data_IF_123224198794
#
_entry.id   IF_123224198794
#
_cell.length_a   1.000
_cell.length_b   1.000
_cell.length_c   1.000
_cell.angle_alpha   90.00
_cell.angle_beta   90.00
_cell.angle_gamma   90.00
#
_symmetry.space_group_name_H-M   'P 1'
#
loop_
_entity.id
_entity.type
_entity.pdbx_description
1 polymer ?
#
# COMPACT_ATOMS: atom_id res chain seq x y z
N UNK A 1 -24.43 -10.65 11.98
CA UNK A 1 -23.86 -10.81 12.66
C UNK A 1 -22.94 -9.64 13.27
N UNK A 2 -23.33 -9.74 15.08
CA UNK A 2 -23.64 -8.64 15.85
C UNK A 2 -21.82 -8.71 16.24
N UNK A 3 -21.05 -7.60 15.70
CA UNK A 3 -19.73 -7.02 16.02
C UNK A 3 -19.43 -6.52 17.27
N UNK A 4 -20.75 -6.65 17.73
CA UNK A 4 -20.24 -5.98 19.79
C UNK A 4 -20.80 -6.97 20.35
N UNK A 5 -20.94 -8.58 20.04
CA UNK A 5 -20.77 -9.74 20.90
C UNK A 5 -19.64 -9.29 21.90
N UNK A 6 -19.79 -9.94 23.51
CA UNK A 6 -18.45 -10.21 24.03
C UNK A 6 -17.95 -11.57 23.54
N UNK A 7 -18.45 -12.28 23.67
CA UNK A 7 -18.37 -13.80 22.58
C UNK A 7 -17.36 -13.49 21.59
N UNK A 8 -17.53 -12.59 20.15
CA UNK A 8 -17.08 -12.25 19.01
C UNK A 8 -16.02 -11.60 19.41
N UNK A 9 -15.74 -10.76 20.32
CA UNK A 9 -14.24 -10.06 20.86
C UNK A 9 -13.59 -11.61 21.33
N UNK A 10 -14.03 -12.78 22.59
CA UNK A 10 -13.00 -13.49 22.99
C UNK A 10 -12.54 -14.36 22.00
N UNK A 11 -13.54 -14.67 20.55
CA UNK A 11 -12.95 -15.74 19.87
C UNK A 11 -12.12 -14.82 18.98
N UNK A 12 -12.12 -14.08 18.78
CA UNK A 12 -11.36 -12.68 17.94
C UNK A 12 -9.65 -12.44 18.38
N UNK A 13 -9.95 -12.58 19.88
CA UNK A 13 -8.61 -12.46 20.96
C UNK A 13 -8.08 -14.26 20.67
N UNK A 14 -8.53 -15.49 21.32
CA UNK A 14 -8.29 -16.60 21.27
C UNK A 14 -7.52 -16.72 19.60
N UNK A 15 -8.56 -16.60 18.62
CA UNK A 15 -7.80 -16.91 17.20
C UNK A 15 -5.89 -15.64 17.09
N UNK A 16 -6.15 -14.66 17.23
CA UNK A 16 -5.15 -13.83 17.19
C UNK A 16 -3.79 -14.23 18.26
N UNK A 17 -4.08 -15.19 19.44
CA UNK A 17 -3.34 -15.59 19.83
C UNK A 17 -2.51 -17.54 19.35
N UNK A 18 -3.00 -17.33 18.56
CA UNK A 18 -2.32 -18.87 18.19
C UNK A 18 -2.20 -18.65 16.49
N UNK A 19 -2.54 -17.48 16.01
CA UNK A 19 -2.05 -16.89 14.77
C UNK A 19 -0.52 -16.54 15.13
N UNK A 20 0.70 -17.38 14.30
CA UNK A 20 2.62 -17.45 14.53
C UNK A 20 2.38 -15.30 13.65
N UNK A 21 3.38 -15.30 14.78
CA UNK A 21 3.57 -13.72 15.12
C UNK A 21 4.65 -13.61 13.37
N UNK A 22 4.91 -14.42 12.90
CA UNK A 22 5.44 -14.60 11.65
C UNK A 22 4.36 -13.65 10.41
N UNK A 23 2.85 -14.04 10.85
CA UNK A 23 2.06 -13.45 9.74
C UNK A 23 0.96 -12.02 10.18
N UNK A 24 1.72 -11.65 11.24
CA UNK A 24 1.38 -10.60 11.50
C UNK A 24 1.68 -9.44 10.85
N UNK A 25 0.54 -8.20 10.25
CA UNK A 25 1.22 -7.73 9.17
C UNK A 25 2.11 -6.67 10.28
N UNK A 26 3.16 -5.93 10.15
CA UNK A 26 4.40 -5.01 10.88
C UNK A 26 3.72 -4.18 11.15
N UNK A 27 2.86 -3.83 12.14
CA UNK A 27 2.49 -2.56 12.31
C UNK A 27 3.46 -1.54 12.57
N UNK A 28 4.08 -0.46 11.32
CA UNK A 28 5.16 -0.09 11.60
C UNK A 28 4.67 1.65 11.91
N UNK A 29 4.71 1.36 13.49
CA UNK A 29 3.91 2.59 14.47
C UNK A 29 5.21 3.16 14.56
N UNK A 30 6.32 3.64 13.73
CA UNK A 30 7.31 4.32 13.82
C UNK A 30 6.96 5.87 13.46
N UNK A 31 7.84 6.47 14.65
CA UNK A 31 7.44 7.63 14.49
C UNK A 31 7.66 8.59 13.23
N UNK A 32 8.17 7.78 12.23
CA UNK A 32 8.56 7.76 10.68
C UNK A 32 7.51 7.69 9.46
N UNK A 33 6.15 7.11 10.56
CA UNK A 33 4.89 6.98 9.36
C UNK A 33 3.91 7.74 9.94
N UNK A 34 4.41 8.51 11.55
CA UNK A 34 3.52 9.68 11.57
C UNK A 34 3.97 11.24 11.31
N UNK A 35 5.32 10.62 10.58
CA UNK A 35 5.62 12.30 10.18
C UNK A 35 5.66 11.91 8.30
N UNK A 36 5.48 10.76 7.83
CA UNK A 36 5.20 10.88 6.48
C UNK A 36 3.59 10.65 6.49
N UNK A 37 2.94 11.01 7.28
CA UNK A 37 1.34 11.16 6.89
C UNK A 37 0.46 11.20 5.30
N UNK A 38 1.49 12.35 4.86
CA UNK A 38 0.96 12.26 3.36
C UNK A 38 1.21 11.10 2.49
N UNK A 39 1.70 9.78 3.46
CA UNK A 39 2.05 8.84 2.44
C UNK A 39 0.86 7.64 2.54
N UNK A 40 -0.50 8.05 2.89
CA UNK A 40 -1.99 7.51 3.57
C UNK A 40 -2.63 7.82 2.65
N UNK A 41 -2.33 8.82 1.96
CA UNK A 41 -3.56 9.93 1.39
C UNK A 41 -4.06 9.50 0.45
N UNK A 42 -5.14 9.38 -0.21
CA UNK A 42 -5.61 8.01 -1.29
C UNK A 42 -5.21 9.61 -2.36
N UNK A 43 -4.84 8.82 -3.84
CA UNK A 43 -4.18 9.54 -5.04
C UNK A 43 -4.95 10.24 -5.39
N UNK A 44 -6.43 10.67 -5.52
CA UNK A 44 -7.28 11.80 -5.65
C UNK A 44 -6.66 12.84 -5.22
N UNK A 45 -6.17 12.92 -3.68
CA UNK A 45 -5.40 13.64 -2.77
C UNK A 45 -4.68 14.20 -3.24
N UNK A 46 -3.60 13.64 -3.29
CA UNK A 46 -1.87 13.71 -3.72
C UNK A 46 -2.12 14.74 -5.70
N UNK A 47 -2.97 14.35 -5.96
CA UNK A 47 -3.39 14.71 -7.53
C UNK A 47 -4.26 16.22 -7.32
N UNK A 48 -4.55 16.24 -6.63
CA UNK A 48 -5.21 18.09 -6.16
C UNK A 48 -4.44 19.04 -5.36
N UNK A 49 -3.91 18.39 -4.70
CA UNK A 49 -2.43 19.08 -3.85
C UNK A 49 -1.20 19.58 -5.06
N UNK A 50 -1.26 18.80 -5.63
CA UNK A 50 -0.34 18.26 -6.76
C UNK A 50 -0.58 19.39 -7.87
N UNK A 51 -1.87 19.18 -8.15
CA UNK A 51 -2.12 20.33 -8.96
C UNK A 51 -2.16 21.93 -8.79
N UNK A 52 -2.87 21.83 -7.35
CA UNK A 52 -2.48 23.12 -6.60
C UNK A 52 -0.99 23.89 -6.29
N UNK A 53 0.19 22.85 -6.13
CA UNK A 53 1.09 23.80 -6.14
C UNK A 53 1.69 23.65 -7.51
N UNK A 54 1.51 23.29 -8.42
CA UNK A 54 1.88 23.62 -9.79
C UNK A 54 1.08 24.64 -10.32
N UNK A 55 -0.42 24.98 -10.19
CA UNK A 55 -0.97 26.50 -10.42
C UNK A 55 -0.56 27.61 -10.19
N UNK A 56 -0.21 27.26 -8.28
CA UNK A 56 0.92 28.58 -7.47
C UNK A 56 1.91 28.64 -8.01
N UNK A 57 2.74 27.72 -8.53
CA UNK A 57 4.60 27.99 -9.39
C UNK A 57 4.04 28.11 -10.83
N UNK A 58 3.29 28.31 -12.00
CA UNK A 58 2.77 28.97 -12.78
C UNK A 58 2.00 30.16 -13.07
N UNK A 59 1.29 30.67 -11.41
CA UNK A 59 0.75 31.76 -11.37
C UNK A 59 1.65 32.60 -10.69
N UNK A 60 3.25 32.61 -10.31
CA UNK A 60 4.11 33.19 -9.69
C UNK A 60 5.34 33.19 -10.71
N UNK A 61 5.12 32.65 -11.99
CA UNK A 61 5.98 32.62 -13.17
C UNK A 61 5.18 33.84 -14.47
N UNK A 62 3.55 33.92 -14.67
CA UNK A 62 2.94 34.97 -14.81
C UNK A 62 4.00 36.46 -15.04
N UNK A 63 3.91 36.78 -15.78
CA UNK A 63 4.83 38.00 -16.10
C UNK A 63 3.81 38.83 -15.41
N UNK A 64 4.08 39.74 -13.77
CA UNK A 64 3.14 40.91 -13.81
C UNK A 64 4.88 41.43 -13.26
N UNK A 65 4.51 42.51 -14.17
CA UNK A 65 5.76 43.70 -14.87
C UNK A 65 6.40 44.12 -13.68
N UNK A 66 7.62 44.22 -13.30
CA UNK A 66 8.21 44.64 -12.58
C UNK A 66 9.87 43.64 -11.77
N UNK A 67 10.50 45.11 -11.84
CA UNK A 67 12.04 44.71 -10.89
C UNK A 67 12.02 43.36 -9.54
N UNK A 68 10.71 43.35 -9.08
CA UNK A 68 10.70 42.40 -8.21
C UNK A 68 10.80 40.89 -8.95
N UNK A 69 10.64 40.74 -10.16
CA UNK A 69 11.22 39.57 -10.55
C UNK A 69 12.36 38.29 -10.15
N UNK A 70 13.60 39.05 -9.84
CA UNK A 70 14.23 37.84 -9.27
C UNK A 70 14.12 37.64 -8.11
N UNK A 71 13.57 38.09 -7.21
CA UNK A 71 13.48 37.70 -5.65
C UNK A 71 11.93 36.35 -5.94
N UNK A 72 10.97 37.17 -6.51
CA UNK A 72 9.62 36.36 -6.73
C UNK A 72 9.89 34.78 -7.62
N UNK A 73 10.86 35.24 -8.62
CA UNK A 73 11.37 33.94 -9.27
C UNK A 73 12.05 32.88 -8.20
N UNK A 74 12.63 33.13 -7.02
CA UNK A 74 13.19 32.67 -6.39
C UNK A 74 12.00 31.62 -5.68
N UNK A 75 11.44 32.82 -5.27
CA UNK A 75 10.21 32.33 -4.38
C UNK A 75 9.37 30.72 -5.28
N UNK A 76 9.04 30.93 -6.59
CA UNK A 76 8.83 29.43 -7.11
C UNK A 76 9.51 28.17 -6.99
N UNK A 77 10.68 28.25 -6.65
CA UNK A 77 11.23 26.74 -6.68
C UNK A 77 10.63 25.97 -5.29
N UNK A 78 10.07 26.52 -4.22
CA UNK A 78 9.24 26.17 -3.19
C UNK A 78 8.23 25.57 -3.77
N UNK A 79 7.40 25.89 -4.29
CA UNK A 79 5.95 25.54 -5.03
C UNK A 79 6.45 24.28 -6.10
N UNK A 80 7.41 24.45 -7.04
CA UNK A 80 7.70 23.43 -7.96
C UNK A 80 8.26 22.32 -7.01
N UNK A 81 9.08 22.36 -6.46
CA UNK A 81 9.35 21.09 -5.72
C UNK A 81 8.44 20.33 -4.56
N UNK A 82 7.37 20.79 -4.01
CA UNK A 82 6.38 20.47 -3.72
C UNK A 82 6.02 19.67 -4.91
N UNK A 83 5.55 20.34 -5.92
CA UNK A 83 4.84 19.55 -7.13
C UNK A 83 5.48 18.13 -7.55
N UNK A 84 7.23 18.43 -7.60
CA UNK A 84 7.68 17.22 -8.14
C UNK A 84 7.94 16.60 -6.79
N UNK A 85 7.59 16.32 -5.76
CA UNK A 85 8.23 15.67 -4.59
C UNK A 85 6.35 15.15 -4.61
N UNK A 86 5.33 15.40 -4.91
CA UNK A 86 3.79 15.40 -4.86
C UNK A 86 3.58 14.09 -5.92
N UNK A 87 4.42 14.57 -7.86
CA UNK A 87 4.34 13.20 -8.73
C UNK A 87 5.18 12.64 -8.34
N UNK A 88 6.49 12.46 -7.99
CA UNK A 88 7.24 11.47 -7.40
C UNK A 88 6.27 10.43 -5.84
N UNK A 89 6.30 11.28 -5.19
CA UNK A 89 4.90 10.01 -4.70
C UNK A 89 4.09 9.30 -5.36
N UNK A 90 3.25 9.77 -5.96
CA UNK A 90 2.56 9.27 -6.78
C UNK A 90 2.91 8.13 -7.81
N UNK A 91 3.84 8.71 -8.32
CA UNK A 91 4.54 7.40 -8.99
C UNK A 91 5.39 6.18 -8.42
N UNK A 92 5.73 6.78 -7.23
CA UNK A 92 6.22 5.80 -6.47
C UNK A 92 5.21 4.93 -5.66
N UNK A 93 4.19 5.59 -5.44
CA UNK A 93 2.96 5.14 -4.92
C UNK A 93 2.29 3.86 -5.75
N UNK A 94 2.81 3.65 -7.08
CA UNK A 94 2.12 2.83 -8.33
C UNK A 94 2.41 0.90 -7.82
N UNK A 95 2.15 0.42 -6.81
CA UNK A 95 1.50 -0.70 -6.38
C UNK A 95 0.18 -0.52 -5.67
N UNK A 96 -1.01 -0.44 -6.19
CA UNK A 96 -2.43 -0.53 -5.26
C UNK A 96 -2.09 -2.05 -4.76
N UNK A 97 -1.78 -2.24 -3.59
CA UNK A 97 -1.29 -3.88 -3.23
C UNK A 97 -2.94 -4.16 -2.71
N UNK A 98 -3.83 -4.73 -3.19
CA UNK A 98 -5.22 -4.89 -3.09
C UNK A 98 -5.13 -5.59 -1.74
N UNK A 99 -5.51 -5.98 -0.49
CA UNK A 99 -5.60 -6.57 0.69
C UNK A 99 -6.25 -7.68 0.62
N UNK A 100 -5.92 -8.87 0.22
CA UNK A 100 -6.91 -10.14 0.60
C UNK A 100 -6.04 -11.30 1.50
N UNK A 101 -7.36 -11.98 1.51
CA UNK A 101 -7.38 -12.96 2.48
C UNK A 101 -7.14 -14.22 1.86
N UNK A 102 -6.06 -15.20 2.46
CA UNK A 102 -6.50 -16.60 1.85
C UNK A 102 -7.12 -17.78 2.68
N UNK A 103 -7.98 -17.87 1.48
CA UNK A 103 -9.10 -18.96 2.15
C UNK A 103 -9.07 -19.88 2.65
N UNK A 104 -7.81 -21.26 1.80
CA UNK A 104 -7.81 -22.13 2.26
C UNK A 104 -6.35 -22.75 2.40
N UNK A 105 -5.67 -23.41 3.19
CA UNK A 105 -4.32 -23.59 3.69
C UNK A 105 -4.01 -23.95 2.25
N UNK A 106 -2.45 -23.26 1.86
CA UNK A 106 -1.90 -22.90 0.66
C UNK A 106 -0.31 -22.87 0.88
N UNK A 107 -0.20 -23.49 -0.47
CA UNK A 107 1.93 -23.55 -0.48
C UNK A 107 1.92 -22.29 -1.40
N UNK A 108 2.68 -21.15 -0.40
CA UNK A 108 3.06 -20.40 -1.36
C UNK A 108 4.30 -20.93 -2.43
N UNK A 109 4.42 -19.90 -3.67
CA UNK A 109 5.39 -21.01 -4.53
C UNK A 109 6.05 -19.59 -5.12
N UNK A 110 7.25 -20.23 -5.70
CA UNK A 110 8.23 -19.19 -6.06
C UNK A 110 7.72 -18.74 -7.30
N UNK A 111 7.11 -19.82 -8.54
CA UNK A 111 6.42 -19.42 -9.62
C UNK A 111 5.41 -19.87 -9.77
N UNK A 112 4.45 -19.59 -11.01
CA UNK A 112 3.25 -19.01 -11.46
C UNK A 112 3.28 -21.06 -12.09
N UNK A 113 3.71 -21.63 -11.38
CA UNK A 113 3.50 -23.14 -11.52
C UNK A 113 2.97 -24.15 -10.47
N UNK A 114 2.11 -25.45 -10.48
CA UNK A 114 2.30 -26.26 -9.38
C UNK A 114 3.37 -27.29 -9.25
N UNK A 115 4.23 -27.02 -9.99
CA UNK A 115 5.78 -27.88 -9.92
C UNK A 115 6.89 -26.88 -9.27
N UNK A 116 6.39 -25.37 -8.96
CA UNK A 116 7.38 -24.60 -8.47
C UNK A 116 7.63 -24.95 -6.98
N UNK A 117 8.95 -24.62 -6.39
CA UNK A 117 9.49 -25.01 -5.15
C UNK A 117 8.28 -24.05 -4.64
N UNK A 118 8.69 -24.03 -3.11
CA UNK A 118 7.54 -23.79 -2.19
C UNK A 118 8.49 -22.42 -1.68
N UNK A 119 8.04 -20.83 -1.75
CA UNK A 119 8.85 -19.60 -1.29
C UNK A 119 8.46 -19.87 0.11
N UNK A 120 7.93 -20.49 1.25
CA UNK A 120 7.53 -20.70 2.59
C UNK A 120 8.22 -22.30 2.90
N UNK A 121 8.80 -22.37 3.62
CA UNK A 121 8.90 -23.29 4.72
C UNK A 121 7.51 -24.39 5.14
N UNK A 122 6.56 -23.19 5.16
CA UNK A 122 5.34 -23.89 5.51
C UNK A 122 3.99 -22.65 4.87
N UNK A 123 2.92 -23.66 4.48
CA UNK A 123 2.22 -23.01 3.65
C UNK A 123 1.57 -22.21 4.19
N UNK A 124 0.58 -20.98 3.48
CA UNK A 124 -0.12 -20.10 4.47
C UNK A 124 -1.14 -20.54 4.69
N UNK A 125 -1.71 -20.66 6.42
CA UNK A 125 -3.40 -20.91 6.92
C UNK A 125 -3.63 -19.95 6.24
N UNK A 126 -5.16 -20.30 6.30
CA UNK A 126 -6.35 -19.82 5.93
C UNK A 126 -6.62 -18.83 6.89
N UNK A 127 -7.32 -17.27 6.53
CA UNK A 127 -7.62 -16.40 7.23
C UNK A 127 -6.02 -15.69 7.22
N UNK A 128 -4.58 -15.95 6.68
CA UNK A 128 -3.85 -14.87 6.40
C UNK A 128 -4.08 -13.75 5.25
N UNK A 129 -4.20 -12.85 6.18
CA UNK A 129 -3.83 -11.10 5.44
C UNK A 129 -2.41 -11.24 4.53
N UNK A 130 -2.70 -10.88 3.04
CA UNK A 130 -1.41 -10.85 2.30
C UNK A 130 -2.06 -9.79 1.32
N UNK A 131 -1.38 -9.08 0.67
CA UNK A 131 -1.00 -8.40 -0.08
C UNK A 131 -1.29 -8.73 -1.56
N UNK A 132 -2.14 -8.37 -2.61
CA UNK A 132 -1.98 -8.94 -4.02
C UNK A 132 -1.18 -8.09 -4.92
N UNK A 133 -0.56 -8.48 -5.75
CA UNK A 133 0.65 -7.99 -6.17
C UNK A 133 0.28 -8.06 -7.79
N UNK A 134 -0.04 -9.13 -8.38
CA UNK A 134 -0.31 -9.30 -9.87
C UNK A 134 -0.98 -10.45 -10.25
N UNK A 135 -2.67 -10.31 -10.69
CA UNK A 135 -2.72 -11.82 -11.22
C UNK A 135 -2.93 -12.27 -12.29
N UNK A 136 -2.64 -13.59 -13.07
CA UNK A 136 -2.64 -13.63 -13.72
C UNK A 136 -3.01 -15.58 -14.25
N UNK A 137 -3.94 -15.43 -15.03
CA UNK A 137 -4.89 -16.23 -15.17
C UNK A 137 -5.42 -17.31 -14.15
N UNK A 138 -4.62 -18.61 -13.84
CA UNK A 138 -5.21 -19.43 -12.46
C UNK A 138 -4.53 -18.88 -11.56
N UNK A 139 -3.41 -18.24 -11.61
CA UNK A 139 -2.47 -17.62 -10.63
C UNK A 139 -2.69 -16.12 -10.05
N UNK A 140 -2.01 -16.11 -8.40
CA UNK A 140 -2.36 -14.64 -8.02
C UNK A 140 -0.46 -14.44 -7.24
N UNK A 141 -0.24 -13.57 -7.31
CA UNK A 141 1.05 -13.38 -7.08
C UNK A 141 1.11 -12.84 -5.87
N UNK A 142 0.91 -12.92 -4.22
CA UNK A 142 0.67 -12.21 -3.27
C UNK A 142 2.31 -12.16 -2.48
N UNK A 143 2.33 -11.38 -1.35
CA UNK A 143 2.97 -10.82 -0.18
C UNK A 143 2.67 -11.12 0.57
N UNK A 144 3.88 -11.70 1.79
CA UNK A 144 2.74 -12.19 3.11
C UNK A 144 3.44 -11.04 4.08
N UNK A 145 3.40 -10.75 5.20
CA UNK A 145 3.84 -9.98 5.67
C UNK A 145 5.05 -9.58 6.15
N UNK A 146 5.80 -10.96 6.13
CA UNK A 146 7.05 -10.97 6.13
C UNK A 146 8.00 -10.84 5.51
N UNK A 147 6.98 -10.30 4.62
CA UNK A 147 7.78 -9.51 2.99
C UNK A 147 8.08 -10.31 1.91
N UNK A 148 7.46 -11.89 1.97
CA UNK A 148 8.24 -12.94 1.31
C UNK A 148 7.17 -12.90 0.03
N UNK A 149 7.75 -12.56 -1.13
CA UNK A 149 6.38 -12.98 -2.24
C UNK A 149 6.58 -14.00 -2.97
N UNK A 150 5.36 -14.61 -3.22
CA UNK A 150 5.04 -15.56 -4.08
C UNK A 150 3.86 -16.12 -4.58
N UNK A 151 3.34 -16.88 -5.36
CA UNK A 151 2.60 -17.28 -6.44
C UNK A 151 1.50 -18.29 -5.71
N UNK A 152 0.41 -17.75 -5.73
CA UNK A 152 -0.97 -19.00 -5.41
C UNK A 152 -2.27 -19.33 -6.09
N UNK A 153 -2.18 -20.24 -6.13
CA UNK A 153 -3.68 -20.65 -7.37
C UNK A 153 -4.92 -19.01 -7.04
N UNK A 154 -5.52 -18.98 -7.68
CA UNK A 154 -6.28 -17.87 -7.89
C UNK A 154 -7.43 -17.60 -7.10
N UNK A 155 -7.89 -18.76 -7.07
CA UNK A 155 -9.32 -19.13 -6.00
C UNK A 155 -8.73 -19.37 -4.78
N UNK A 156 -7.20 -18.94 -4.68
CA UNK A 156 -7.48 -19.32 -2.93
C UNK A 156 -6.70 -18.23 -2.07
N UNK A 157 -7.63 -16.93 -2.47
CA UNK A 157 -7.15 -15.59 -2.09
C UNK A 157 -8.74 -15.13 -2.84
N UNK A 158 -8.69 -14.52 -1.90
CA UNK A 158 -10.07 -13.12 -1.78
C UNK A 158 -10.27 -11.67 -1.43
N UNK A 159 -10.83 -11.18 -2.18
CA UNK A 159 -10.12 -9.61 -2.63
C UNK A 159 -10.67 -9.19 -1.11
N UNK A 160 -10.23 -7.80 -0.25
CA UNK A 160 -10.56 -7.51 0.64
C UNK A 160 -11.44 -6.22 -0.14
N UNK A 161 -12.46 -6.37 -0.73
CA UNK A 161 -13.03 -4.88 -0.97
C UNK A 161 -13.62 -4.07 -0.04
N UNK A 162 -12.69 -2.59 -0.29
CA UNK A 162 -13.14 -1.48 0.70
C UNK A 162 -14.44 -1.00 0.92
#
# INVERSE_FOLDING_TARGET
LDPSSSRAQENLTWIRTRQADAFRPATTGGAAATLLFFHTWPRARKMIVGAAAFAIGVLLLVPWAGRRRRALSALSVLPFAVWIAMVASVVLEDRHEDDAVVMDDVVLRAADSAGAPAALSQPLPRGTEVTLLERRDAWTRVRVANGTAGWVPGGAVERILP
#
